data_IF_162693333037
#
_entry.id   IF_162693333037
#
_cell.length_a   1.000
_cell.length_b   1.000
_cell.length_c   1.000
_cell.angle_alpha   90.00
_cell.angle_beta   90.00
_cell.angle_gamma   90.00
#
_symmetry.space_group_name_H-M   'P 1'
#
loop_
_entity.id
_entity.type
_entity.pdbx_description
1 polymer ?
#
# COMPACT_ATOMS: atom_id res chain seq x y z
N UNK A 1 1.67 -10.32 10.17
CA UNK A 1 1.95 -9.85 8.60
C UNK A 1 0.57 -10.96 7.68
N UNK A 2 1.50 -12.86 7.81
CA UNK A 2 0.41 -13.37 7.15
C UNK A 2 -0.59 -13.59 7.46
N UNK A 3 -1.24 -13.53 9.25
CA UNK A 3 -2.65 -13.87 9.46
C UNK A 3 -3.36 -12.12 8.49
N UNK A 4 -2.69 -11.61 8.18
CA UNK A 4 -3.39 -10.22 8.63
C UNK A 4 -3.30 -10.37 6.43
N UNK A 5 -2.45 -10.52 6.22
CA UNK A 5 -2.85 -10.74 4.32
C UNK A 5 -3.82 -11.76 4.16
N UNK A 6 -3.49 -12.80 4.45
CA UNK A 6 -3.75 -13.54 3.46
C UNK A 6 -5.73 -14.11 3.70
N UNK A 7 -6.53 -13.58 5.32
CA UNK A 7 -7.99 -13.36 4.94
C UNK A 7 -8.49 -12.16 3.71
N UNK A 8 -7.71 -11.17 3.45
CA UNK A 8 -7.81 -10.47 2.43
C UNK A 8 -7.06 -11.13 0.95
N UNK A 9 -6.36 -11.96 0.81
CA UNK A 9 -6.58 -12.17 -0.51
C UNK A 9 -7.32 -13.21 -0.57
N UNK A 10 -8.29 -14.14 -0.23
CA UNK A 10 -9.18 -15.09 -0.28
C UNK A 10 -10.40 -13.54 -0.59
N UNK A 11 -10.59 -12.55 -0.61
CA UNK A 11 -11.45 -12.11 -1.19
C UNK A 11 -11.05 -11.54 -2.57
N UNK A 12 -9.67 -11.89 -3.18
CA UNK A 12 -9.77 -11.13 -4.42
C UNK A 12 -10.37 -12.25 -5.21
N UNK A 13 -11.44 -11.97 -5.65
CA UNK A 13 -12.03 -12.50 -7.20
C UNK A 13 -11.36 -12.63 -8.27
N UNK A 14 -10.36 -13.23 -9.21
CA UNK A 14 -9.98 -13.25 -10.53
C UNK A 14 -11.58 -13.11 -11.49
N UNK A 15 -12.32 -13.62 -11.27
CA UNK A 15 -13.48 -13.62 -12.20
C UNK A 15 -13.59 -12.24 -12.50
N UNK A 16 -13.53 -11.31 -11.38
CA UNK A 16 -14.18 -10.03 -11.24
C UNK A 16 -13.49 -8.79 -12.02
N UNK A 17 -11.66 -9.85 -11.93
CA UNK A 17 -10.97 -9.03 -12.86
C UNK A 17 -10.75 -9.39 -14.50
N UNK A 18 -12.41 -10.09 -14.44
CA UNK A 18 -12.92 -10.13 -16.08
C UNK A 18 -13.42 -8.55 -16.72
N UNK A 19 -14.08 -8.15 -15.71
CA UNK A 19 -14.99 -7.04 -15.50
C UNK A 19 -14.70 -5.73 -16.28
N UNK A 20 -12.75 -5.32 -15.74
CA UNK A 20 -12.37 -4.59 -15.70
C UNK A 20 -12.18 -3.74 -16.80
N UNK A 21 -12.22 -4.65 -17.97
CA UNK A 21 -12.19 -3.73 -19.59
C UNK A 21 -13.54 -2.57 -19.47
N UNK A 22 -14.47 -2.84 -18.70
CA UNK A 22 -15.79 -2.30 -18.76
C UNK A 22 -15.25 -0.87 -18.38
N UNK A 23 -14.50 -0.15 -17.28
CA UNK A 23 -14.17 0.80 -16.98
C UNK A 23 -12.71 1.08 -16.92
N UNK A 24 -12.11 1.80 -17.61
CA UNK A 24 -10.36 1.11 -17.72
C UNK A 24 -9.94 2.44 -16.87
N UNK A 25 -10.69 3.75 -17.23
CA UNK A 25 -10.07 4.90 -16.86
C UNK A 25 -9.95 5.33 -15.18
N UNK A 26 -10.64 4.52 -14.46
CA UNK A 26 -10.41 4.99 -12.97
C UNK A 26 -9.08 3.78 -12.60
N UNK A 27 -9.08 2.76 -13.40
CA UNK A 27 -8.46 1.89 -13.17
C UNK A 27 -6.52 2.35 -13.10
N UNK A 28 -6.32 3.05 -14.84
CA UNK A 28 -5.22 3.14 -15.19
C UNK A 28 -5.40 4.82 -14.39
N UNK A 29 -5.76 5.46 -14.08
CA UNK A 29 -5.80 7.08 -13.20
C UNK A 29 -5.32 6.71 -12.14
N UNK A 30 -5.62 5.62 -11.27
CA UNK A 30 -5.14 4.85 -10.05
C UNK A 30 -3.35 4.05 -10.57
N UNK A 31 -3.20 3.09 -11.03
CA UNK A 31 -1.96 2.91 -11.19
C UNK A 31 -0.89 4.05 -12.08
N UNK A 32 -1.25 5.18 -12.67
CA UNK A 32 -0.64 6.44 -13.07
C UNK A 32 -0.05 6.92 -11.93
N UNK A 33 -0.91 7.20 -10.98
CA UNK A 33 -0.76 7.46 -9.35
C UNK A 33 0.37 6.81 -8.73
N UNK A 34 -0.14 5.51 -8.61
CA UNK A 34 0.23 4.64 -7.27
C UNK A 34 2.52 4.37 -8.43
N UNK A 35 1.99 4.37 -9.62
CA UNK A 35 3.40 3.60 -9.74
C UNK A 35 4.36 4.28 -10.45
N UNK A 36 3.77 5.75 -11.24
CA UNK A 36 4.94 6.83 -11.90
C UNK A 36 4.71 7.98 -10.61
N UNK A 37 3.74 8.54 -10.17
CA UNK A 37 3.32 9.96 -9.45
C UNK A 37 4.13 9.56 -8.48
N UNK A 38 3.39 9.05 -7.17
CA UNK A 38 3.63 8.60 -6.04
C UNK A 38 5.33 8.41 -5.65
N UNK A 39 5.91 7.04 -6.07
CA UNK A 39 7.27 6.72 -5.45
C UNK A 39 8.30 7.89 -5.99
N UNK A 40 8.08 8.37 -7.28
CA UNK A 40 9.16 9.47 -7.48
C UNK A 40 8.66 10.96 -6.91
N UNK A 41 7.68 11.22 -6.57
CA UNK A 41 7.12 12.62 -5.73
C UNK A 41 7.70 12.35 -4.18
N UNK A 42 7.84 11.05 -4.02
CA UNK A 42 8.05 11.02 -2.65
C UNK A 42 10.12 10.75 -2.53
N UNK A 43 10.38 10.77 -3.78
CA UNK A 43 11.81 11.21 -3.76
C UNK A 43 11.87 11.85 -3.78
N UNK A 44 11.22 12.71 -4.67
CA UNK A 44 11.89 14.22 -5.47
C UNK A 44 11.13 15.21 -3.53
N UNK A 45 10.37 14.74 -2.92
CA UNK A 45 9.40 15.65 -1.70
C UNK A 45 10.43 15.25 -0.67
N UNK A 46 10.69 14.27 -0.18
CA UNK A 46 11.73 13.75 0.88
C UNK A 46 13.09 14.18 0.51
N UNK A 47 13.81 13.93 -0.92
CA UNK A 47 14.82 15.12 -0.86
C UNK A 47 15.21 16.13 -1.04
N UNK A 48 13.37 16.85 -1.31
CA UNK A 48 13.70 18.41 -1.12
C UNK A 48 13.63 18.76 0.60
N UNK A 49 12.66 18.06 1.13
CA UNK A 49 12.58 17.92 3.02
C UNK A 49 13.47 17.71 3.91
N UNK A 50 14.64 16.57 3.50
CA UNK A 50 15.68 16.01 4.51
C UNK A 50 17.28 16.33 3.75
N UNK A 51 17.54 16.83 2.66
CA UNK A 51 19.09 17.22 1.79
C UNK A 51 18.66 18.71 1.84
N UNK A 52 17.76 19.75 2.28
CA UNK A 52 17.70 21.23 2.42
C UNK A 52 16.98 21.50 3.57
N UNK A 53 15.51 21.77 3.25
CA UNK A 53 15.08 22.52 4.08
C UNK A 53 15.26 22.05 6.32
N UNK A 54 15.57 20.57 6.03
CA UNK A 54 15.95 19.93 6.99
C UNK A 54 17.44 19.63 7.39
N UNK A 55 18.40 20.06 6.71
CA UNK A 55 19.74 19.83 6.80
C UNK A 55 20.12 20.57 8.27
N UNK A 56 19.70 21.67 8.76
CA UNK A 56 20.33 22.08 10.17
C UNK A 56 20.01 21.05 11.12
N UNK A 57 18.83 20.50 11.38
CA UNK A 57 18.17 20.09 12.00
C UNK A 57 18.53 18.14 12.17
N UNK A 58 19.18 17.83 11.01
CA UNK A 58 19.47 15.84 11.04
C UNK A 58 20.69 15.71 10.77
N UNK A 59 21.61 15.03 10.87
CA UNK A 59 22.77 14.70 10.15
C UNK A 59 22.40 14.33 8.57
N UNK A 60 23.17 14.29 8.10
CA UNK A 60 23.25 13.95 6.46
C UNK A 60 23.15 12.27 6.64
N UNK A 61 23.32 11.23 7.65
CA UNK A 61 23.09 9.80 7.83
C UNK A 61 21.46 9.51 7.89
N UNK A 62 21.19 10.68 8.66
CA UNK A 62 19.72 10.55 9.30
C UNK A 62 18.84 10.98 7.78
N UNK A 63 19.66 11.95 7.42
CA UNK A 63 18.54 12.12 6.06
C UNK A 63 18.73 11.00 4.74
N UNK A 64 19.61 10.39 4.40
CA UNK A 64 19.74 9.37 3.74
C UNK A 64 18.70 8.28 4.52
N UNK A 65 18.88 7.86 5.57
CA UNK A 65 17.88 6.60 6.13
C UNK A 65 16.65 7.22 6.08
N UNK A 66 16.23 8.34 6.52
CA UNK A 66 14.85 8.67 6.14
C UNK A 66 14.06 8.97 4.56
N UNK A 67 15.28 9.56 3.97
CA UNK A 67 14.89 9.39 2.07
C UNK A 67 14.42 7.87 1.73
N UNK A 68 15.54 6.94 1.93
CA UNK A 68 14.83 5.69 1.66
C UNK A 68 13.73 4.94 2.23
N UNK A 69 13.65 5.30 3.37
CA UNK A 69 12.20 4.84 3.87
C UNK A 69 11.24 5.61 3.60
N UNK A 70 10.88 6.95 3.11
CA UNK A 70 10.07 7.33 2.27
C UNK A 70 9.55 6.44 1.67
N UNK A 71 10.51 6.37 0.37
CA UNK A 71 10.29 6.09 -0.82
C UNK A 71 10.07 4.93 -0.77
N UNK A 72 10.37 3.83 0.14
CA UNK A 72 10.16 2.36 0.32
C UNK A 72 8.45 2.65 0.51
N UNK A 73 8.25 2.83 1.90
CA UNK A 73 6.75 3.43 2.25
C UNK A 73 5.84 3.30 0.90
N UNK A 74 6.55 4.76 -0.21
CA UNK A 74 5.65 5.18 -1.14
C UNK A 74 5.21 4.35 -2.05
N UNK A 75 6.17 3.43 -1.77
CA UNK A 75 6.67 2.59 -3.58
C UNK A 75 5.33 1.04 -3.17
N UNK A 76 5.11 1.29 -1.70
CA UNK A 76 4.44 0.06 -1.32
C UNK A 76 2.76 0.41 -1.37
N UNK A 77 1.89 -0.26 -2.38
CA UNK A 77 0.34 0.45 -2.79
C UNK A 77 -0.46 -0.39 -1.53
N UNK A 78 -1.06 0.38 -0.79
CA UNK A 78 -1.88 -0.18 0.61
C UNK A 78 -2.54 -1.34 -0.25
N UNK A 79 -3.01 -2.50 0.44
CA UNK A 79 -4.21 -3.38 0.24
C UNK A 79 -5.84 -3.67 0.84
N UNK A 80 -5.34 -3.38 2.59
CA UNK A 80 -6.47 -3.92 3.24
C UNK A 80 -7.34 -2.82 3.46
N UNK A 81 -6.97 -1.54 3.79
CA UNK A 81 -7.78 -0.26 4.36
C UNK A 81 -8.73 0.95 3.73
N UNK A 82 -8.54 -0.02 2.47
CA UNK A 82 -9.13 0.59 0.84
C UNK A 82 -10.37 0.50 1.18
N UNK A 83 -10.73 -0.97 1.97
CA UNK A 83 -12.24 -1.71 1.57
C UNK A 83 -12.82 -1.12 2.37
N UNK A 84 -12.26 -0.46 3.66
CA UNK A 84 -13.16 0.11 4.33
C UNK A 84 -13.27 1.31 4.72
N UNK A 85 -12.43 1.99 3.94
CA UNK A 85 -12.90 3.23 3.48
C UNK A 85 -13.57 3.83 1.95
N UNK A 86 -13.38 2.69 1.45
CA UNK A 86 -14.23 2.40 0.30
C UNK A 86 -15.43 2.59 0.51
N UNK A 87 -15.84 1.44 1.45
CA UNK A 87 -17.32 1.47 2.06
C UNK A 87 -18.04 2.51 2.95
N UNK A 88 -16.96 3.71 3.54
CA UNK A 88 -17.34 4.39 4.33
C UNK A 88 -17.10 5.90 3.39
N UNK A 89 -16.85 5.75 1.95
CA UNK A 89 -16.71 6.50 1.06
C UNK A 89 -17.87 6.08 0.05
N UNK A 90 -19.15 5.26 0.26
CA UNK A 90 -20.03 4.88 -1.04
C UNK A 90 -19.24 4.47 -2.29
N UNK A 91 -18.19 3.62 -1.80
CA UNK A 91 -17.51 2.85 -3.36
C UNK A 91 -17.80 2.33 -3.53
N UNK A 92 -17.57 1.17 -5.14
CA UNK A 92 -18.10 0.15 -5.73
C UNK A 92 -17.02 -1.02 -4.98
N UNK A 93 -17.91 -1.81 -4.24
CA UNK A 93 -16.63 -2.89 -3.41
C UNK A 93 -15.97 -3.71 -4.88
N UNK A 94 -16.66 -4.12 -5.49
CA UNK A 94 -16.21 -4.95 -6.81
C UNK A 94 -15.13 -4.29 -7.50
N UNK A 95 -15.10 -2.62 -8.58
CA UNK A 95 -14.40 -2.16 -8.54
C UNK A 95 -12.95 -2.14 -7.63
N UNK A 96 -13.40 -1.77 -6.79
CA UNK A 96 -12.29 -1.45 -5.62
C UNK A 96 -11.13 -3.12 -5.30
N UNK A 97 -12.03 -4.09 -5.32
CA UNK A 97 -11.20 -5.14 -5.21
C UNK A 97 -10.16 -5.03 -6.56
N UNK A 98 -10.66 -4.90 -7.52
CA UNK A 98 -10.16 -5.11 -8.99
C UNK A 98 -8.99 -3.91 -8.89
N UNK A 99 -8.85 -2.61 -8.05
CA UNK A 99 -7.88 -1.95 -8.69
C UNK A 99 -6.95 -1.96 -7.64
N UNK A 100 -7.38 -2.66 -6.31
CA UNK A 100 -6.18 -3.20 -5.20
C UNK A 100 -5.82 -4.79 -5.72
N UNK A 101 -6.35 -5.50 -6.17
CA UNK A 101 -5.94 -6.87 -7.08
C UNK A 101 -4.58 -6.45 -7.88
N UNK A 102 -5.11 -5.77 -8.73
CA UNK A 102 -4.13 -5.36 -10.00
C UNK A 102 -3.06 -4.48 -9.26
N UNK A 103 -3.27 -3.84 -7.97
CA UNK A 103 -1.95 -2.95 -7.79
C UNK A 103 -1.17 -4.06 -7.43
N UNK A 104 -1.51 -5.17 -6.58
CA UNK A 104 -0.60 -6.22 -5.52
C UNK A 104 -0.13 -6.68 -6.42
N UNK A 105 -0.46 -7.50 -7.83
CA UNK A 105 0.39 -7.97 -8.62
C UNK A 105 1.48 -7.12 -9.43
N UNK A 106 0.67 -5.93 -9.82
CA UNK A 106 2.39 -5.25 -10.27
C UNK A 106 2.90 -4.99 -9.18
N UNK A 107 2.43 -5.02 -7.81
CA UNK A 107 3.78 -4.86 -6.71
C UNK A 107 4.29 -6.22 -6.60
N UNK A 108 4.49 -7.06 -7.54
CA UNK A 108 5.08 -8.26 -7.48
C UNK A 108 6.51 -8.59 -8.27
N UNK A 109 5.86 -7.26 -9.39
CA UNK A 109 7.14 -7.02 -10.12
C UNK A 109 7.81 -5.72 -10.36
N UNK A 110 7.18 -4.96 -10.40
CA UNK A 110 7.54 -3.46 -10.12
C UNK A 110 8.57 -2.61 -8.52
N UNK A 111 7.65 -3.28 -7.72
CA UNK A 111 8.32 -2.84 -6.13
C UNK A 111 9.52 -2.86 -6.10
N UNK A 112 10.52 -4.15 -6.30
CA UNK A 112 11.43 -4.30 -6.03
C UNK A 112 12.73 -3.25 -7.34
N UNK A 113 12.32 -3.49 -8.60
CA UNK A 113 13.01 -2.18 -9.30
C UNK A 113 12.82 -1.10 -9.23
N UNK A 114 11.25 -0.51 -8.81
CA UNK A 114 11.18 0.66 -9.15
C UNK A 114 12.29 1.42 -7.37
N UNK A 115 12.13 1.12 -6.00
CA UNK A 115 12.93 0.93 -5.00
C UNK A 115 14.13 1.05 -4.98
N UNK A 116 14.67 0.06 -5.72
CA UNK A 116 16.05 0.13 -6.19
C UNK A 116 16.81 1.66 -6.69
N UNK A 117 15.94 1.58 -7.77
CA UNK A 117 16.17 2.64 -9.08
C UNK A 117 15.88 4.14 -8.15
N UNK A 118 14.60 4.68 -7.39
CA UNK A 118 14.59 5.85 -6.78
C UNK A 118 15.30 5.70 -5.39
N UNK A 119 15.86 4.27 -4.57
CA UNK A 119 16.60 4.86 -3.33
C UNK A 119 18.10 4.55 -3.71
N UNK A 120 18.31 4.16 -4.42
CA UNK A 120 20.26 3.97 -4.82
C UNK A 120 20.17 5.55 -5.76
N UNK A 121 19.21 6.15 -6.62
CA UNK A 121 19.37 7.37 -6.99
C UNK A 121 19.10 8.75 -5.93
N UNK A 122 18.75 8.46 -4.85
CA UNK A 122 17.97 9.61 -4.22
C UNK A 122 18.76 9.86 -2.52
N UNK A 123 19.77 8.26 -2.46
CA UNK A 123 20.18 8.42 -1.30
C UNK A 123 21.69 7.56 -1.43
N UNK A 124 22.29 7.50 -0.51
CA UNK A 124 23.71 6.84 -0.91
C UNK A 124 23.54 5.33 -0.22
N UNK A 125 22.21 4.73 0.46
CA UNK A 125 21.78 3.52 0.39
C UNK A 125 21.72 2.68 -0.16
N UNK A 126 22.44 1.28 -0.06
CA UNK A 126 22.32 0.35 -0.86
C UNK A 126 21.18 -0.64 -0.39
N UNK A 127 19.97 -0.34 -0.91
CA UNK A 127 19.09 -1.60 -0.10
C UNK A 127 19.45 -2.98 -1.17
N UNK A 128 19.89 -3.88 -0.54
CA UNK A 128 20.30 -5.18 -1.67
C UNK A 128 18.39 -5.63 -2.25
N UNK A 129 18.68 -5.75 -3.36
CA UNK A 129 17.64 -6.23 -4.58
C UNK A 129 17.08 -7.63 -4.06
N UNK A 130 18.02 -8.53 -3.57
CA UNK A 130 17.47 -9.84 -3.28
C UNK A 130 16.98 -10.19 -2.09
N UNK A 131 17.36 -9.05 -1.27
CA UNK A 131 16.28 -8.94 0.45
C UNK A 131 14.83 -8.42 -0.17
N UNK A 132 14.65 -7.33 -0.80
CA UNK A 132 13.33 -7.06 -1.47
C UNK A 132 12.43 -7.86 -2.16
N UNK A 133 13.54 -8.49 -2.90
CA UNK A 133 12.71 -9.43 -3.55
C UNK A 133 12.45 -11.33 -3.13
N UNK A 134 13.21 -11.15 -1.26
CA UNK A 134 12.83 -12.17 -1.00
C UNK A 134 11.43 -11.23 0.41
N UNK A 135 11.65 -10.46 0.15
CA UNK A 135 10.16 -9.84 1.11
C UNK A 135 9.07 -9.79 0.30
N UNK A 136 9.13 -9.54 -0.87
CA UNK A 136 8.07 -9.84 -1.96
C UNK A 136 7.42 -11.13 -1.94
N UNK A 137 8.41 -12.15 -2.19
CA UNK A 137 8.32 -13.49 -1.99
C UNK A 137 7.78 -14.03 -1.11
N UNK A 138 8.05 -13.90 0.42
CA UNK A 138 7.51 -14.65 1.31
C UNK A 138 6.46 -13.74 2.04
N UNK A 139 6.57 -12.22 1.88
CA UNK A 139 5.41 -11.90 2.84
C UNK A 139 4.30 -11.38 1.88
N UNK A 140 4.44 -11.58 0.66
CA UNK A 140 3.08 -11.30 -0.53
C UNK A 140 3.09 -12.26 -1.40
N UNK A 141 3.67 -13.00 -2.20
CA UNK A 141 3.50 -14.25 -2.83
C UNK A 141 3.13 -15.26 -1.68
N UNK A 142 3.94 -15.99 -1.36
CA UNK A 142 3.58 -16.94 -0.14
C UNK A 142 1.78 -16.89 0.27
N UNK A 143 1.57 -15.80 1.42
CA UNK A 143 0.25 -15.70 1.45
C UNK A 143 -0.93 -15.60 0.27
N UNK A 144 -0.85 -14.91 -0.37
CA UNK A 144 -1.30 -14.74 -1.42
C UNK A 144 -1.82 -16.30 -2.14
N UNK A 145 -0.55 -16.66 -2.91
CA UNK A 145 -0.75 -18.50 -3.18
C UNK A 145 -1.46 -18.90 -2.14
N UNK A 146 -1.56 -18.87 -1.05
CA UNK A 146 -2.04 -19.77 0.36
C UNK A 146 -3.82 -19.20 0.07
N UNK A 147 -4.25 -18.07 -0.05
CA UNK A 147 -5.30 -17.60 0.45
C UNK A 147 -6.34 -17.95 -1.19
N UNK A 148 -5.75 -17.61 -2.17
CA UNK A 148 -6.14 -17.92 -3.18
C UNK A 148 -6.48 -19.64 -3.70
N UNK A 149 -4.94 -20.52 -2.88
CA UNK A 149 -5.82 -22.32 -3.27
C UNK A 149 -6.72 -22.00 -2.26
N UNK A 150 -6.41 -21.86 -0.95
CA UNK A 150 -7.79 -22.07 0.16
C UNK A 150 -8.98 -21.74 -0.74
N UNK A 151 -8.85 -20.30 -0.67
CA UNK A 151 -10.92 -20.10 -1.28
C UNK A 151 -10.91 -21.18 -2.75
N UNK A 152 -10.28 -21.22 -3.55
CA UNK A 152 -10.22 -22.68 -4.29
C UNK A 152 -11.02 -23.44 -3.73
N UNK A 153 -10.13 -24.24 -3.06
CA UNK A 153 -10.78 -25.57 -2.56
C UNK A 153 -12.18 -25.49 -1.59
N UNK A 154 -12.05 -24.32 -0.80
CA UNK A 154 -13.40 -24.38 0.06
C UNK A 154 -14.41 -23.88 -1.12
N UNK A 155 -14.14 -23.19 -1.93
CA UNK A 155 -15.82 -22.58 -3.27
C UNK A 155 -16.45 -24.14 -3.84
N UNK A 156 -15.36 -24.92 -3.97
CA UNK A 156 -15.06 -26.22 -4.81
C UNK A 156 -15.66 -27.03 -3.62
N UNK A 157 -15.34 -27.16 -2.44
CA UNK A 157 -15.64 -28.42 -1.52
C UNK A 157 -17.15 -28.02 -0.96
N UNK A 158 -17.85 -26.53 -0.53
CA UNK A 158 -18.88 -26.57 -0.06
C UNK A 158 -19.25 -25.05 -0.58
N UNK A 159 -19.26 -24.41 -1.80
CA UNK A 159 -19.53 -23.74 -2.56
C UNK A 159 -19.77 -22.21 -2.02
N UNK A 160 -20.13 -21.16 -3.16
CA UNK A 160 -19.86 -19.91 -3.06
C UNK A 160 -20.71 -19.01 -1.78
N UNK A 161 -21.88 -19.41 -1.42
CA UNK A 161 -22.68 -19.01 -0.56
C UNK A 161 -22.02 -19.48 1.23
N UNK A 162 -21.23 -20.50 1.24
CA UNK A 162 -20.86 -20.84 2.54
C UNK A 162 -19.46 -20.15 2.75
N UNK A 163 -18.68 -20.09 1.87
CA UNK A 163 -17.78 -19.57 1.39
C UNK A 163 -17.70 -17.84 2.12
N UNK A 164 -18.82 -17.04 1.41
CA UNK A 164 -19.07 -15.53 1.48
C UNK A 164 -19.71 -15.22 3.06
N UNK A 165 -21.09 -16.52 3.27
CA UNK A 165 -21.97 -15.91 4.73
C UNK A 165 -20.88 -16.65 6.03
N UNK A 166 -20.13 -17.47 6.02
CA UNK A 166 -19.84 -18.41 6.87
C UNK A 166 -17.60 -18.41 7.21
N UNK A 167 -17.10 -18.57 6.21
CA UNK A 167 -15.98 -18.25 6.22
C UNK A 167 -15.43 -17.33 6.47
N UNK A 168 -15.57 -16.05 5.67
CA UNK A 168 -15.23 -14.38 5.36
C UNK A 168 -15.59 -13.73 6.74
N UNK A 169 -17.10 -13.88 7.39
CA UNK A 169 -17.19 -12.93 8.44
C UNK A 169 -16.43 -13.83 10.10
N UNK A 170 -16.11 -14.93 9.76
CA UNK A 170 -15.28 -15.80 10.47
C UNK A 170 -13.65 -15.48 10.63
N UNK A 171 -12.81 -15.21 9.52
CA UNK A 171 -12.17 -14.44 9.57
C UNK A 171 -12.08 -13.55 8.92
N UNK A 172 -12.42 -12.69 9.27
CA UNK A 172 -12.45 -10.54 9.27
C UNK A 172 -12.00 -10.51 10.61
N UNK A 173 -12.48 -10.85 11.72
CA UNK A 173 -12.10 -10.39 13.24
C UNK A 173 -10.45 -10.67 13.60
N UNK A 174 -10.29 -11.80 13.06
CA UNK A 174 -8.84 -12.71 13.38
C UNK A 174 -7.74 -11.71 12.17
N UNK A 175 -8.18 -11.24 10.93
CA UNK A 175 -7.70 -10.57 10.33
C UNK A 175 -7.11 -8.88 11.21
N UNK A 176 -8.33 -8.66 11.64
CA UNK A 176 -8.44 -7.18 11.77
C UNK A 176 -7.35 -7.69 13.68
N UNK A 177 -7.66 -8.39 14.61
CA UNK A 177 -6.84 -8.49 16.07
C UNK A 177 -5.03 -8.63 15.09
N UNK A 178 -5.05 -9.77 14.19
CA UNK A 178 -3.22 -9.49 13.66
C UNK A 178 -3.18 -8.09 13.42
N UNK A 179 -3.43 -7.02 12.79
CA UNK A 179 -3.69 -5.77 12.13
C UNK A 179 -3.63 -5.10 13.69
N UNK A 180 -4.21 -5.05 14.59
CA UNK A 180 -4.32 -4.47 16.07
C UNK A 180 -3.08 -4.79 16.60
N UNK A 181 -2.61 -5.58 16.56
CA UNK A 181 -1.46 -6.61 17.21
C UNK A 181 -0.55 -6.11 16.60
N UNK A 182 -0.13 -6.19 15.32
CA UNK A 182 0.98 -5.60 14.47
C UNK A 182 1.02 -3.97 15.05
N UNK A 183 0.07 -3.25 15.25
CA UNK A 183 0.38 -1.77 15.41
C UNK A 183 1.06 -1.91 16.87
N UNK A 184 0.06 -2.09 17.49
CA UNK A 184 0.79 -2.00 19.03
C UNK A 184 2.11 -2.52 19.03
N UNK A 185 2.38 -3.78 18.30
CA UNK A 185 4.35 -4.20 18.54
C UNK A 185 5.05 -3.32 17.80
N UNK A 186 4.56 -2.32 17.13
CA UNK A 186 5.39 -2.11 16.13
C UNK A 186 5.51 -0.47 16.54
N UNK A 187 4.38 -0.07 17.70
CA UNK A 187 4.86 0.98 18.50
C UNK A 187 5.42 0.57 19.52
N UNK A 188 5.28 0.01 20.26
CA UNK A 188 6.58 -0.85 21.10
C UNK A 188 7.66 -1.23 20.92
N UNK A 189 7.71 -1.37 19.92
CA UNK A 189 9.58 -1.57 19.43
C UNK A 189 9.83 -0.26 19.21
N UNK A 190 9.11 1.17 18.75
CA UNK A 190 9.47 1.59 18.28
C UNK A 190 9.35 3.07 19.56
N UNK A 191 9.09 2.71 20.43
CA UNK A 191 8.58 3.65 21.84
C UNK A 191 9.72 3.97 21.95
N UNK A 192 11.35 4.05 22.13
CA UNK A 192 12.45 4.67 22.42
C UNK A 192 12.49 5.39 21.30
N UNK A 193 12.30 5.09 19.93
CA UNK A 193 12.69 6.01 19.30
C UNK A 193 11.54 7.16 18.76
N UNK A 194 10.54 7.00 19.09
CA UNK A 194 9.15 8.35 19.32
C UNK A 194 9.27 9.24 20.30
N UNK A 195 10.00 8.39 21.86
CA UNK A 195 10.22 9.33 22.68
C UNK A 195 11.22 9.71 22.94
N UNK A 196 12.63 9.67 22.16
CA UNK A 196 13.78 10.09 22.20
C UNK A 196 13.83 11.20 21.28
N UNK A 197 13.38 10.71 20.17
CA UNK A 197 13.68 11.53 18.49
C UNK A 197 12.21 12.21 18.32
N UNK A 198 11.63 12.47 19.12
CA UNK A 198 10.13 13.39 18.78
C UNK A 198 10.11 14.50 18.00
N UNK A 199 11.56 14.78 17.54
CA UNK A 199 11.63 16.18 16.68
C UNK A 199 11.83 15.36 15.38
N UNK A 200 12.24 14.23 15.12
CA UNK A 200 12.68 13.47 13.83
C UNK A 200 11.30 13.02 13.15
N UNK A 201 10.51 12.22 14.54
CA UNK A 201 9.31 11.76 13.85
C UNK A 201 8.26 13.03 13.37
N UNK A 202 8.51 14.27 13.56
CA UNK A 202 7.42 15.44 13.43
C UNK A 202 7.98 15.82 12.07
N UNK A 203 9.37 15.79 11.71
CA UNK A 203 9.99 15.86 10.50
C UNK A 203 9.86 15.46 9.62
N UNK A 204 9.62 13.80 9.67
CA UNK A 204 9.37 12.76 8.97
C UNK A 204 7.98 12.90 8.28
N UNK A 205 6.67 12.82 9.42
CA UNK A 205 5.84 13.34 9.68
C UNK A 205 5.16 14.51 7.70
N UNK A 206 6.23 16.01 8.61
CA UNK A 206 5.92 16.64 6.96
C UNK A 206 5.56 16.26 5.52
N UNK A 207 6.77 15.93 4.98
CA UNK A 207 6.84 15.09 3.60
C UNK A 207 5.65 14.47 3.41
N UNK A 208 5.49 13.12 4.12
CA UNK A 208 4.87 12.08 4.07
C UNK A 208 3.39 13.04 4.06
N UNK A 209 2.84 13.46 5.13
CA UNK A 209 1.65 14.48 4.73
C UNK A 209 1.11 15.04 3.61
N UNK A 210 2.44 15.94 3.02
CA UNK A 210 2.60 16.67 2.03
C UNK A 210 2.16 15.53 0.71
N UNK A 211 2.69 14.68 0.62
CA UNK A 211 2.89 13.25 -0.09
C UNK A 211 1.52 12.35 -0.26
N UNK A 212 0.44 12.50 1.22
CA UNK A 212 -0.45 11.70 0.79
C UNK A 212 -1.44 13.04 0.50
N UNK A 213 -1.84 14.13 1.04
CA UNK A 213 -2.81 15.22 0.50
C UNK A 213 -2.77 15.45 -1.05
N UNK A 214 -1.50 15.27 -1.53
CA UNK A 214 -1.24 15.94 -3.13
C UNK A 214 -1.66 14.31 -3.86
N UNK A 215 -1.04 13.20 -3.15
CA UNK A 215 -1.38 11.98 -3.73
C UNK A 215 -2.98 11.89 -4.21
N UNK A 216 -4.13 12.23 -3.00
CA UNK A 216 -5.17 11.79 -2.78
C UNK A 216 -5.80 12.94 -3.58
N UNK A 217 -5.47 14.25 -3.74
CA UNK A 217 -5.66 15.02 -4.72
C UNK A 217 -5.54 15.00 -6.25
N UNK A 218 -4.47 14.80 -5.93
CA UNK A 218 -4.15 14.67 -7.66
C UNK A 218 -5.17 13.55 -8.29
N UNK A 219 -5.47 12.18 -7.50
CA UNK A 219 -6.10 10.80 -8.17
C UNK A 219 -7.53 11.80 -8.50
N UNK A 220 -7.77 12.01 -7.09
CA UNK A 220 -9.35 12.53 -7.60
C UNK A 220 -9.41 13.80 -8.72
N UNK A 221 -8.63 14.69 -8.61
CA UNK A 221 -8.94 15.81 -9.72
C UNK A 221 -8.73 14.93 -11.22
N UNK A 222 -7.85 14.26 -11.23
CA UNK A 222 -7.41 13.28 -12.60
C UNK A 222 -8.79 12.57 -12.85
N UNK A 223 -9.60 11.70 -11.66
CA UNK A 223 -11.02 11.05 -11.86
C UNK A 223 -11.88 12.29 -12.01
N UNK A 224 -12.27 13.59 -11.58
CA UNK A 224 -13.07 14.02 -11.93
C UNK A 224 -12.82 14.77 -13.41
N UNK A 225 -11.37 15.18 -13.81
CA UNK A 225 -11.22 15.53 -15.38
C UNK A 225 -11.42 14.94 -16.14
N UNK A 226 -11.11 13.36 -15.99
CA UNK A 226 -11.88 12.14 -16.95
C UNK A 226 -13.11 11.64 -16.77
N UNK A 227 -14.04 12.23 -15.98
CA UNK A 227 -15.20 12.01 -15.65
C UNK A 227 -15.49 10.74 -15.26
N UNK A 228 -14.75 10.20 -14.39
CA UNK A 228 -14.95 8.84 -13.46
C UNK A 228 -15.82 8.71 -11.87
N UNK A 229 -16.90 8.06 -12.62
CA UNK A 229 -17.80 7.79 -11.31
C UNK A 229 -17.92 8.20 -10.00
N UNK A 230 -18.20 9.08 -8.90
CA UNK A 230 -18.17 8.86 -8.08
C UNK A 230 -17.26 7.91 -6.92
N UNK A 231 -18.61 6.63 -7.30
CA UNK A 231 -18.19 5.28 -6.23
C UNK A 231 -17.02 4.55 -7.12
N UNK A 232 -16.33 5.40 -8.11
CA UNK A 232 -14.84 4.98 -8.44
C UNK A 232 -13.78 5.75 -8.09
N UNK A 233 -14.05 7.10 -7.84
CA UNK A 233 -12.79 7.68 -7.99
C UNK A 233 -12.41 8.07 -6.58
N UNK A 234 -13.39 8.19 -5.50
CA UNK A 234 -13.39 8.63 -3.89
C UNK A 234 -12.64 6.86 -3.60
N UNK A 235 -12.92 5.90 -3.80
CA UNK A 235 -12.21 4.84 -3.52
C UNK A 235 -10.52 4.91 -4.37
N UNK A 236 -10.44 5.53 -5.55
CA UNK A 236 -9.40 5.76 -6.30
C UNK A 236 -8.30 6.35 -5.29
N UNK A 237 -8.56 7.32 -5.36
CA UNK A 237 -8.57 8.55 -4.18
C UNK A 237 -7.56 7.87 -2.69
N UNK A 238 -8.61 7.20 -2.21
CA UNK A 238 -7.84 6.48 -1.27
C UNK A 238 -6.75 5.51 -1.46
N UNK A 239 -6.92 4.69 -2.60
CA UNK A 239 -6.25 3.93 -2.74
C UNK A 239 -4.28 4.66 -3.42
N UNK A 240 -4.82 5.93 -4.14
CA UNK A 240 -3.78 6.89 -4.01
C UNK A 240 -2.70 7.44 -3.13
N UNK A 241 -3.19 7.83 -2.03
CA UNK A 241 -3.11 8.21 -0.78
C UNK A 241 -2.33 7.37 0.45
N UNK A 242 -2.74 6.00 0.19
CA UNK A 242 -2.44 5.01 0.84
C UNK A 242 -1.11 4.18 0.64
N UNK A 243 -0.72 3.64 2.15
CA UNK A 243 0.81 3.11 1.88
C UNK A 243 0.79 1.27 2.97
N UNK A 244 0.96 0.44 2.30
CA UNK A 244 1.41 -0.58 2.58
C UNK A 244 2.48 -0.65 4.06
N UNK A 245 2.30 -0.11 4.91
CA UNK A 245 3.69 0.08 5.75
C UNK A 245 4.20 -1.09 6.43
N UNK A 246 3.14 -2.19 6.93
CA UNK A 246 3.51 -3.35 6.92
C UNK A 246 4.80 -3.82 6.18
N UNK A 247 4.92 -4.01 5.03
CA UNK A 247 5.57 -4.22 3.62
C UNK A 247 6.52 -3.35 4.01
N UNK A 248 6.55 -2.10 4.05
CA UNK A 248 7.49 -1.17 4.22
C UNK A 248 8.56 -0.89 5.83
N UNK A 249 7.91 -1.80 6.58
CA UNK A 249 8.48 -2.27 7.56
C UNK A 249 9.58 -3.26 7.60
N UNK A 250 8.45 -4.78 7.27
CA UNK A 250 9.12 -5.92 7.04
C UNK A 250 10.23 -6.36 6.27
#
# INVERSE_FOLDING_TARGET
>A
IWVMIFPMMMKVDFGAIRDVGRRPRGLLITLFVNWLVKPFSMAAIAWVFFRYFFSPWISSADADQYIAGAIILAAAPCTAMVFVWSHLSDGDPAYTLVQVSVNDLIMLVLFAPIVRLLVSGASSLHVPFEVLLYSVLVFIVVPLTAGVLLRIWVMRAKGRRWFEDVLLPRIAPVSMLALLATLVLIFAFQAQNITTKTLHVALIAVPILIQVYFNSSLTYGLMRLFRVEYAIAAPGALIGASNFFELAVA
#
